data_IF_799820421017
#
_entry.id   IF_799820421017
#
_cell.length_a   1.000
_cell.length_b   1.000
_cell.length_c   1.000
_cell.angle_alpha   90.00
_cell.angle_beta   90.00
_cell.angle_gamma   90.00
#
_symmetry.space_group_name_H-M   'P 1'
#
loop_
_entity.id
_entity.type
_entity.pdbx_description
1 polymer ?
#
# COMPACT_ATOMS: atom_id res chain seq x y z
N UNK A 1 78.51 -40.01 106.94
CA UNK A 1 79.63 -39.71 107.89
C UNK A 1 79.79 -41.23 108.68
N UNK A 2 80.94 -42.14 108.26
CA UNK A 2 81.66 -42.99 108.86
C UNK A 2 81.54 -43.23 110.47
N UNK A 3 80.96 -44.25 111.22
CA UNK A 3 80.36 -43.99 112.11
C UNK A 3 81.75 -45.37 112.92
N UNK A 4 83.22 -45.09 113.16
CA UNK A 4 83.87 -45.92 113.82
C UNK A 4 83.51 -46.31 115.21
N UNK A 5 83.27 -47.67 115.07
CA UNK A 5 83.11 -48.28 116.22
C UNK A 5 83.49 -49.12 116.63
N UNK A 6 84.53 -48.68 118.18
CA UNK A 6 85.36 -49.25 118.50
C UNK A 6 85.03 -50.20 119.56
N UNK A 7 85.10 -52.00 119.52
CA UNK A 7 85.08 -52.55 120.33
C UNK A 7 85.96 -52.92 122.04
N UNK A 8 85.58 -52.61 122.86
CA UNK A 8 86.50 -53.59 124.11
C UNK A 8 86.46 -54.74 124.01
N UNK A 9 88.02 -54.87 124.33
CA UNK A 9 88.74 -56.35 124.51
C UNK A 9 88.76 -57.10 125.78
N UNK A 10 87.85 -58.25 125.83
CA UNK A 10 87.70 -59.07 126.63
C UNK A 10 88.89 -59.67 127.07
N UNK A 11 89.20 -60.01 128.64
CA UNK A 11 90.54 -60.10 129.40
C UNK A 11 90.90 -61.65 128.93
N UNK A 12 89.99 -62.63 127.88
CA UNK A 12 91.23 -64.03 127.76
C UNK A 12 91.08 -63.44 125.94
N UNK A 13 91.20 -62.58 125.15
CA UNK A 13 91.02 -62.58 123.97
C UNK A 13 89.82 -62.31 123.69
N UNK A 14 89.95 -62.10 122.54
CA UNK A 14 88.47 -61.37 121.48
C UNK A 14 87.98 -60.25 122.05
N UNK A 15 86.36 -60.08 121.39
CA UNK A 15 85.88 -58.65 121.98
C UNK A 15 84.42 -58.79 122.94
N UNK A 16 83.89 -57.97 123.93
CA UNK A 16 82.94 -58.04 124.71
C UNK A 16 81.85 -58.43 123.91
N UNK A 17 81.25 -59.10 123.48
CA UNK A 17 80.11 -60.05 122.99
C UNK A 17 78.74 -58.89 123.55
N UNK A 18 78.63 -58.81 124.31
CA UNK A 18 77.52 -57.75 124.78
C UNK A 18 77.80 -56.13 123.59
N UNK A 19 78.68 -55.81 123.48
CA UNK A 19 78.60 -54.60 122.62
C UNK A 19 78.84 -55.22 120.53
N UNK A 20 79.71 -56.29 120.97
CA UNK A 20 79.36 -56.61 119.30
C UNK A 20 78.22 -57.04 119.21
N UNK A 21 77.55 -57.46 119.54
CA UNK A 21 75.97 -57.78 119.47
C UNK A 21 75.24 -56.36 119.40
N UNK A 22 75.29 -55.66 120.37
CA UNK A 22 74.60 -54.42 120.82
C UNK A 22 74.78 -53.58 119.65
N UNK A 23 76.36 -53.42 118.55
CA UNK A 23 75.81 -52.85 117.50
C UNK A 23 75.75 -53.57 115.95
N UNK A 24 75.86 -55.15 116.31
CA UNK A 24 74.71 -55.30 115.27
C UNK A 24 73.62 -55.64 114.90
N UNK A 25 72.76 -55.71 116.42
CA UNK A 25 71.44 -55.36 116.65
C UNK A 25 71.20 -53.55 116.10
N UNK A 26 71.67 -52.74 116.49
CA UNK A 26 71.79 -51.28 115.93
C UNK A 26 71.94 -50.91 114.53
N UNK A 27 72.89 -52.21 114.00
CA UNK A 27 73.03 -51.69 112.72
C UNK A 27 72.18 -52.34 111.59
N UNK A 28 71.73 -53.83 112.22
CA UNK A 28 70.40 -54.40 111.83
C UNK A 28 69.08 -53.70 111.69
N UNK A 29 69.38 -52.37 112.94
CA UNK A 29 68.00 -51.79 113.03
C UNK A 29 68.56 -50.14 111.51
N UNK A 30 69.29 -49.84 111.98
CA UNK A 30 69.67 -49.11 110.85
C UNK A 30 69.43 -49.79 109.53
N UNK A 31 69.74 -50.55 109.35
CA UNK A 31 69.83 -51.37 107.73
C UNK A 31 67.97 -51.55 107.64
N UNK A 32 67.66 -52.53 108.45
CA UNK A 32 65.64 -52.05 108.00
C UNK A 32 65.31 -50.90 107.87
N UNK A 33 65.51 -49.87 108.58
CA UNK A 33 65.32 -48.81 108.29
C UNK A 33 65.22 -48.03 107.05
N UNK A 34 66.60 -48.41 106.86
CA UNK A 34 67.25 -47.99 105.52
C UNK A 34 66.46 -48.53 104.11
N UNK A 35 66.15 -49.73 104.66
CA UNK A 35 65.53 -50.29 103.66
C UNK A 35 63.63 -50.25 103.51
N UNK A 36 63.02 -50.01 104.31
CA UNK A 36 62.09 -49.56 104.40
C UNK A 36 61.68 -48.57 103.70
N UNK A 37 62.52 -47.28 104.33
CA UNK A 37 62.36 -46.27 103.32
C UNK A 37 63.22 -46.01 102.00
N UNK A 38 63.46 -47.27 101.79
CA UNK A 38 63.84 -47.19 100.35
C UNK A 38 62.69 -47.91 99.46
N UNK A 39 61.82 -48.80 100.09
CA UNK A 39 60.91 -49.06 99.41
C UNK A 39 59.64 -48.21 99.22
N UNK A 40 59.54 -47.28 100.15
CA UNK A 40 58.76 -46.37 100.23
C UNK A 40 58.57 -46.08 99.45
N UNK A 41 60.43 -45.34 98.64
CA UNK A 41 60.93 -44.63 97.53
C UNK A 41 60.74 -45.31 96.19
N UNK A 42 60.54 -46.41 96.20
CA UNK A 42 60.52 -47.44 95.27
C UNK A 42 59.45 -46.85 94.97
N UNK A 43 57.89 -47.45 95.61
CA UNK A 43 56.50 -47.48 95.58
C UNK A 43 56.09 -46.36 95.18
N UNK A 44 56.75 -45.10 95.50
CA UNK A 44 56.32 -43.93 95.49
C UNK A 44 56.66 -43.45 93.73
N UNK A 45 57.44 -44.23 93.41
CA UNK A 45 58.17 -43.83 92.19
C UNK A 45 57.54 -44.72 91.13
N UNK A 46 57.20 -45.86 91.66
CA UNK A 46 56.27 -46.70 90.82
C UNK A 46 54.36 -46.06 90.50
N UNK A 47 53.94 -45.54 91.49
CA UNK A 47 53.32 -45.15 91.23
C UNK A 47 52.92 -43.75 90.42
N UNK A 48 54.14 -43.12 90.65
CA UNK A 48 54.53 -41.91 89.82
C UNK A 48 54.54 -42.41 88.27
N UNK A 49 55.33 -43.46 87.98
CA UNK A 49 55.58 -43.97 86.68
C UNK A 49 54.46 -44.48 86.03
N UNK A 50 53.55 -45.14 86.61
CA UNK A 50 52.06 -45.43 86.62
C UNK A 50 50.93 -44.25 85.88
N UNK A 51 51.33 -43.08 86.75
CA UNK A 51 50.27 -42.19 86.74
C UNK A 51 51.00 -41.98 85.40
N UNK A 52 52.59 -40.99 85.21
CA UNK A 52 52.96 -40.37 84.07
C UNK A 52 52.13 -42.13 82.59
N UNK A 53 52.94 -43.11 83.09
CA UNK A 53 52.20 -43.74 81.40
C UNK A 53 50.69 -43.57 81.67
N UNK A 54 50.04 -43.10 82.41
CA UNK A 54 48.12 -43.47 81.80
C UNK A 54 48.12 -42.32 81.37
N UNK A 55 48.73 -40.84 81.89
CA UNK A 55 49.06 -39.51 81.06
C UNK A 55 49.81 -39.89 79.60
N UNK A 56 50.28 -40.32 79.37
CA UNK A 56 51.04 -40.73 78.26
C UNK A 56 50.11 -40.91 77.12
N UNK A 57 49.47 -42.41 77.30
CA UNK A 57 48.53 -42.89 77.05
C UNK A 57 47.21 -42.05 76.41
N UNK A 58 46.47 -40.95 77.36
CA UNK A 58 45.09 -40.32 77.34
C UNK A 58 45.96 -39.04 76.64
N UNK A 59 47.08 -38.77 76.09
CA UNK A 59 47.92 -37.78 75.51
C UNK A 59 47.55 -38.42 74.07
N UNK A 60 47.85 -39.50 73.84
CA UNK A 60 48.46 -39.99 72.28
C UNK A 60 47.22 -40.54 71.70
N UNK A 61 46.15 -40.83 72.61
CA UNK A 61 44.46 -41.04 72.14
C UNK A 61 44.04 -39.66 71.97
N UNK A 62 44.37 -38.19 72.52
CA UNK A 62 43.94 -37.04 72.02
C UNK A 62 44.47 -36.64 70.74
N UNK A 63 45.84 -36.81 70.73
CA UNK A 63 46.64 -36.93 69.53
C UNK A 63 45.95 -37.39 68.52
N UNK A 64 45.61 -38.78 68.60
CA UNK A 64 45.24 -39.36 66.88
C UNK A 64 43.82 -38.82 67.04
N UNK A 65 42.80 -38.64 67.83
CA UNK A 65 41.85 -37.74 67.63
C UNK A 65 41.61 -36.32 66.93
N UNK A 66 43.14 -35.95 67.22
CA UNK A 66 43.20 -34.59 66.48
C UNK A 66 43.43 -34.61 65.23
N UNK A 67 44.55 -35.48 65.05
CA UNK A 67 45.01 -35.82 63.69
C UNK A 67 44.03 -36.45 62.68
N UNK A 68 43.18 -37.43 63.27
CA UNK A 68 41.49 -37.98 62.08
C UNK A 68 40.80 -36.64 62.21
N UNK A 69 40.38 -35.88 62.88
CA UNK A 69 39.30 -35.19 62.75
C UNK A 69 40.31 -34.08 62.24
N UNK A 70 41.59 -33.24 61.91
CA UNK A 70 42.29 -32.97 60.80
C UNK A 70 42.32 -32.79 59.55
N UNK A 71 42.49 -34.67 59.32
CA UNK A 71 42.41 -35.51 58.37
C UNK A 71 40.83 -35.32 57.60
N UNK A 72 39.87 -35.46 58.33
CA UNK A 72 38.65 -34.85 57.81
C UNK A 72 38.47 -33.63 57.35
N UNK A 73 38.66 -32.89 58.28
CA UNK A 73 38.56 -31.25 57.78
C UNK A 73 39.43 -31.10 56.37
N UNK A 74 40.53 -31.50 56.44
CA UNK A 74 41.42 -31.52 54.76
C UNK A 74 40.95 -32.20 53.61
N UNK A 75 40.00 -33.16 53.78
CA UNK A 75 38.78 -33.72 52.93
C UNK A 75 37.74 -32.38 52.28
N UNK A 76 36.91 -32.26 53.76
CA UNK A 76 36.10 -31.28 53.44
C UNK A 76 36.55 -29.68 53.00
N UNK A 77 37.58 -29.64 52.98
CA UNK A 77 38.30 -28.39 52.65
C UNK A 77 38.30 -28.68 50.83
N UNK A 78 38.95 -29.83 50.39
CA UNK A 78 39.04 -29.90 48.61
C UNK A 78 37.91 -30.32 48.22
N UNK A 79 36.93 -30.83 48.93
CA UNK A 79 35.44 -31.24 48.72
C UNK A 79 34.89 -29.74 47.86
N UNK A 80 34.82 -28.63 49.29
CA UNK A 80 34.74 -27.24 48.69
C UNK A 80 35.51 -26.28 48.13
N UNK A 81 36.60 -26.22 47.71
CA UNK A 81 37.68 -26.23 46.75
C UNK A 81 37.24 -26.38 45.27
N UNK A 82 36.87 -27.88 45.27
CA UNK A 82 36.28 -27.99 43.48
C UNK A 82 35.00 -27.82 43.46
N UNK A 83 33.93 -27.86 44.45
CA UNK A 83 32.43 -26.97 44.34
C UNK A 83 32.90 -25.61 43.96
N UNK A 84 33.53 -25.12 44.33
CA UNK A 84 33.80 -23.72 43.90
C UNK A 84 34.27 -23.19 42.54
N UNK A 85 35.08 -24.03 42.18
CA UNK A 85 35.64 -24.09 40.91
C UNK A 85 34.72 -24.53 40.39
N UNK A 86 33.30 -25.47 39.97
CA UNK A 86 32.29 -25.62 38.84
C UNK A 86 31.41 -24.66 38.66
N UNK A 87 31.43 -24.21 40.67
CA UNK A 87 30.10 -23.08 40.49
C UNK A 87 30.72 -21.47 40.27
N UNK A 88 32.49 -21.22 39.88
CA UNK A 88 32.23 -20.22 38.95
C UNK A 88 32.49 -20.91 37.52
N UNK A 89 32.73 -22.12 37.03
CA UNK A 89 32.62 -21.93 35.58
C UNK A 89 31.38 -22.49 34.84
N UNK A 90 30.24 -22.69 36.08
CA UNK A 90 28.77 -22.60 35.69
C UNK A 90 28.44 -21.11 35.82
N UNK A 91 28.81 -20.27 36.31
CA UNK A 91 28.57 -18.74 36.47
C UNK A 91 29.11 -18.13 35.15
N UNK A 92 30.21 -18.06 34.91
CA UNK A 92 31.01 -17.77 34.00
C UNK A 92 30.35 -18.45 32.52
N UNK A 93 29.26 -19.90 32.69
CA UNK A 93 29.01 -20.28 31.56
C UNK A 93 27.52 -19.59 31.40
N UNK A 94 26.67 -19.28 32.43
CA UNK A 94 26.01 -18.44 32.64
C UNK A 94 25.90 -16.99 32.07
N UNK A 95 27.04 -16.00 32.31
CA UNK A 95 26.69 -15.26 32.07
C UNK A 95 27.21 -15.05 30.52
N UNK A 96 28.25 -15.98 30.07
CA UNK A 96 28.11 -16.00 28.08
C UNK A 96 26.96 -16.60 27.72
N UNK A 97 25.81 -17.18 28.38
CA UNK A 97 24.62 -17.43 27.87
C UNK A 97 24.23 -16.23 28.01
N UNK A 98 23.88 -15.63 28.85
CA UNK A 98 23.21 -14.20 28.69
C UNK A 98 23.66 -12.96 28.02
N UNK A 99 24.83 -12.90 27.89
CA UNK A 99 25.82 -12.05 26.71
C UNK A 99 24.93 -11.86 25.33
N UNK A 100 24.96 -13.71 24.94
CA UNK A 100 24.56 -14.02 23.57
C UNK A 100 22.93 -13.89 23.55
N UNK A 101 22.49 -14.08 24.33
CA UNK A 101 20.61 -13.90 24.69
C UNK A 101 20.53 -11.93 24.44
N UNK A 102 21.29 -11.22 25.12
CA UNK A 102 21.39 -9.59 25.22
C UNK A 102 21.69 -9.32 23.70
N UNK A 103 22.68 -9.87 22.48
CA UNK A 103 22.96 -9.97 20.99
C UNK A 103 21.99 -10.08 20.78
N UNK A 104 21.02 -11.03 20.40
CA UNK A 104 19.93 -11.89 20.16
C UNK A 104 18.95 -10.84 20.36
N UNK A 105 18.50 -10.50 21.26
CA UNK A 105 17.32 -9.53 21.51
C UNK A 105 17.64 -8.22 20.96
N UNK A 106 18.82 -7.66 20.68
CA UNK A 106 19.17 -6.68 20.36
C UNK A 106 18.66 -6.33 18.76
N UNK A 107 19.30 -7.73 17.80
CA UNK A 107 19.17 -7.89 16.94
C UNK A 107 17.90 -7.95 16.42
N UNK A 108 16.73 -8.36 17.33
CA UNK A 108 15.12 -9.14 17.45
C UNK A 108 14.51 -7.47 17.34
N UNK A 109 14.85 -6.44 18.23
CA UNK A 109 14.36 -4.77 18.40
C UNK A 109 14.70 -3.99 17.13
N UNK A 110 15.79 -4.61 16.30
CA UNK A 110 16.32 -3.75 15.21
C UNK A 110 15.48 -4.21 14.20
N UNK A 111 14.96 -5.38 13.86
CA UNK A 111 14.32 -5.73 13.14
C UNK A 111 12.74 -5.39 13.29
N UNK A 112 12.36 -5.77 14.53
CA UNK A 112 11.41 -4.98 14.46
C UNK A 112 10.90 -3.49 14.24
N UNK A 113 11.74 -2.40 14.61
CA UNK A 113 11.95 -1.20 14.15
C UNK A 113 11.89 -0.78 12.53
N UNK A 114 12.69 -2.30 12.12
CA UNK A 114 12.80 -1.78 10.36
C UNK A 114 11.38 -2.77 9.80
N UNK A 115 10.51 -3.54 10.98
CA UNK A 115 9.12 -3.75 10.25
C UNK A 115 8.39 -2.71 10.55
N UNK A 116 8.33 -2.05 11.81
CA UNK A 116 7.47 -0.71 12.08
C UNK A 116 7.75 0.08 10.74
N UNK A 117 8.76 0.51 10.67
CA UNK A 117 9.41 1.95 9.48
C UNK A 117 8.77 1.22 7.98
N UNK A 118 8.61 0.26 7.95
CA UNK A 118 7.99 -0.41 6.69
C UNK A 118 6.67 -0.58 6.67
N UNK A 119 5.90 -0.90 7.95
CA UNK A 119 4.09 -0.44 7.93
C UNK A 119 4.03 0.33 7.77
N UNK A 120 4.73 1.46 8.34
CA UNK A 120 3.87 2.60 8.23
C UNK A 120 4.21 3.30 7.02
N UNK A 121 5.53 3.18 6.22
CA UNK A 121 5.77 3.35 4.33
C UNK A 121 4.77 2.89 3.70
N UNK A 122 3.85 1.60 4.61
CA UNK A 122 2.75 0.96 3.40
C UNK A 122 1.62 1.53 3.83
N UNK A 123 1.27 2.01 5.07
CA UNK A 123 0.19 2.66 4.96
C UNK A 123 0.09 4.16 4.30
N UNK A 124 1.34 4.69 4.47
CA UNK A 124 1.25 6.18 4.14
C UNK A 124 0.92 6.12 2.48
N UNK A 125 1.68 4.52 2.00
CA UNK A 125 1.59 4.86 0.66
C UNK A 125 -0.29 4.22 0.42
N UNK A 126 -0.97 3.46 1.23
CA UNK A 126 -2.12 2.95 1.01
C UNK A 126 -3.17 4.61 1.03
N UNK A 127 -2.89 5.65 1.87
CA UNK A 127 -3.46 6.80 2.06
C UNK A 127 -3.11 7.75 0.78
N UNK A 128 -2.14 7.16 0.22
CA UNK A 128 -1.84 8.13 -0.89
C UNK A 128 -2.98 7.23 -1.90
N UNK A 129 -2.87 6.40 -2.27
CA UNK A 129 -3.50 5.74 -2.94
C UNK A 129 -5.21 5.65 -3.22
N UNK A 130 -5.97 5.99 -1.81
CA UNK A 130 -7.04 6.17 -1.21
C UNK A 130 -7.33 8.07 -1.75
N UNK A 131 -6.73 9.18 -1.35
CA UNK A 131 -6.46 10.29 -2.22
C UNK A 131 -6.67 10.18 -3.36
N UNK A 132 -5.85 9.48 -4.46
CA UNK A 132 -5.71 9.09 -5.90
C UNK A 132 -7.35 8.50 -6.26
N UNK A 133 -7.30 7.28 -5.70
CA UNK A 133 -9.06 7.28 -5.89
C UNK A 133 -9.87 7.97 -5.84
N UNK A 134 -10.30 8.86 -4.97
CA UNK A 134 -11.31 9.70 -4.49
C UNK A 134 -11.25 11.03 -5.47
N UNK A 135 -9.79 11.49 -5.77
CA UNK A 135 -9.98 12.19 -7.03
C UNK A 135 -10.32 11.71 -8.46
N UNK A 136 -10.30 10.39 -8.55
CA UNK A 136 -10.70 9.65 -9.58
C UNK A 136 -11.33 9.24 -9.77
N UNK A 137 -12.36 9.21 -9.25
CA UNK A 137 -13.78 8.99 -9.17
C UNK A 137 -14.60 9.95 -8.84
N UNK A 138 -14.59 11.05 -7.99
CA UNK A 138 -15.06 12.33 -8.59
C UNK A 138 -14.52 12.77 -10.08
N UNK A 139 -13.24 12.57 -10.31
CA UNK A 139 -13.76 13.03 -12.07
C UNK A 139 -14.30 12.38 -12.73
N UNK A 140 -14.14 11.19 -12.79
CA UNK A 140 -15.04 9.98 -13.41
C UNK A 140 -16.79 10.43 -13.43
N UNK A 141 -17.18 11.18 -12.04
CA UNK A 141 -18.43 11.69 -11.70
C UNK A 141 -18.77 12.67 -12.78
N UNK A 142 -17.76 13.41 -12.46
CA UNK A 142 -17.98 14.71 -13.10
C UNK A 142 -17.69 15.02 -14.57
N UNK A 143 -17.00 13.94 -14.99
CA UNK A 143 -17.25 13.71 -16.50
C UNK A 143 -17.94 12.50 -17.23
N UNK A 144 -19.21 12.03 -16.29
CA UNK A 144 -20.24 11.30 -16.92
C UNK A 144 -21.48 12.13 -16.41
N UNK A 145 -21.18 13.22 -15.64
CA UNK A 145 -22.79 13.76 -15.47
C UNK A 145 -22.15 15.15 -16.64
N UNK A 146 -21.19 15.75 -17.12
CA UNK A 146 -21.02 16.18 -18.04
C UNK A 146 -21.20 15.66 -19.77
N UNK A 147 -21.29 14.58 -19.42
CA UNK A 147 -21.77 13.33 -20.93
C UNK A 147 -23.18 13.44 -21.08
N UNK A 148 -23.83 13.00 -19.68
CA UNK A 148 -25.32 12.80 -19.46
C UNK A 148 -25.91 14.33 -19.75
N UNK A 149 -25.25 15.95 -19.54
CA UNK A 149 -25.68 17.01 -20.19
C UNK A 149 -25.79 17.58 -21.52
N UNK A 150 -24.68 16.78 -21.80
CA UNK A 150 -24.22 17.34 -23.41
C UNK A 150 -25.48 16.60 -24.44
N UNK A 151 -25.72 14.87 -23.85
CA UNK A 151 -26.73 14.01 -24.16
C UNK A 151 -27.60 14.69 -24.38
N UNK A 152 -28.59 15.39 -22.70
CA UNK A 152 -29.31 15.76 -22.94
C UNK A 152 -29.94 17.36 -24.22
N UNK A 153 -29.07 18.03 -23.84
CA UNK A 153 -28.47 19.29 -24.50
C UNK A 153 -28.75 18.68 -26.18
N UNK A 154 -27.86 17.58 -26.78
CA UNK A 154 -28.38 17.51 -27.96
C UNK A 154 -29.50 16.99 -28.51
N UNK A 155 -30.29 16.35 -27.81
CA UNK A 155 -31.73 15.52 -27.80
C UNK A 155 -32.83 16.59 -27.98
N UNK A 156 -32.37 17.36 -26.66
CA UNK A 156 -33.45 18.90 -26.77
C UNK A 156 -33.47 20.00 -27.88
N UNK A 157 -31.57 20.19 -28.38
CA UNK A 157 -31.73 20.69 -30.14
C UNK A 157 -32.60 19.89 -31.03
N UNK A 158 -31.71 18.57 -31.24
CA UNK A 158 -32.49 18.19 -32.01
C UNK A 158 -34.08 17.99 -32.14
N UNK A 159 -34.72 17.79 -30.72
CA UNK A 159 -36.46 18.18 -30.58
C UNK A 159 -36.68 19.21 -31.35
N UNK A 160 -35.90 20.54 -30.73
CA UNK A 160 -36.12 21.66 -31.40
C UNK A 160 -36.18 22.35 -32.81
N UNK A 161 -35.12 21.73 -33.23
CA UNK A 161 -34.74 21.18 -34.63
C UNK A 161 -35.75 20.70 -35.61
N UNK A 162 -36.21 19.25 -35.15
CA UNK A 162 -37.80 18.47 -35.97
C UNK A 162 -38.44 19.52 -35.33
N UNK A 163 -39.16 19.90 -34.50
CA UNK A 163 -40.79 21.22 -33.92
C UNK A 163 -40.27 22.05 -35.05
N UNK A 164 -39.61 22.99 -35.35
CA UNK A 164 -39.01 24.58 -36.34
C UNK A 164 -39.39 23.84 -37.86
N UNK A 165 -38.61 22.37 -38.13
CA UNK A 165 -38.70 21.98 -39.64
C UNK A 165 -40.27 21.49 -39.97
N UNK A 166 -41.07 21.10 -38.94
CA UNK A 166 -42.62 20.55 -39.38
C UNK A 166 -43.06 21.94 -39.07
N UNK A 167 -42.80 22.71 -38.21
CA UNK A 167 -43.89 24.14 -38.23
C UNK A 167 -43.08 24.81 -39.81
N UNK A 168 -42.06 25.07 -40.65
CA UNK A 168 -41.24 25.73 -41.06
C UNK A 168 -42.12 24.64 -43.00
N UNK A 169 -42.26 23.05 -42.84
CA UNK A 169 -42.93 22.83 -43.45
C UNK A 169 -44.54 23.12 -43.82
N UNK A 170 -44.87 23.00 -42.50
CA UNK A 170 -47.12 22.99 -42.63
C UNK A 170 -46.71 24.37 -43.31
N UNK A 171 -45.98 25.88 -42.94
CA UNK A 171 -45.56 26.99 -43.38
C UNK A 171 -45.91 26.92 -44.80
N UNK A 172 -44.76 26.56 -45.52
CA UNK A 172 -44.49 26.32 -46.76
C UNK A 172 -45.56 25.80 -47.61
N UNK A 173 -45.84 24.20 -46.84
CA UNK A 173 -47.30 23.78 -47.56
C UNK A 173 -48.59 24.85 -47.81
N UNK A 174 -48.69 25.54 -46.41
CA UNK A 174 -49.99 26.66 -46.85
C UNK A 174 -49.45 27.72 -47.92
N UNK A 175 -48.24 27.97 -47.74
CA UNK A 175 -48.13 29.02 -49.08
C UNK A 175 -48.03 28.72 -50.51
N UNK A 176 -47.84 27.18 -50.54
CA UNK A 176 -47.82 26.76 -51.82
C UNK A 176 -49.25 26.37 -52.02
N UNK A 177 -50.13 26.09 -51.13
CA UNK A 177 -51.61 26.43 -51.10
C UNK A 177 -52.43 27.49 -51.14
N UNK A 178 -52.02 28.55 -50.97
CA UNK A 178 -52.27 30.02 -51.13
C UNK A 178 -51.68 30.17 -53.03
N UNK A 179 -50.48 29.79 -53.34
CA UNK A 179 -50.00 30.36 -54.24
C UNK A 179 -50.70 29.68 -55.79
N UNK A 180 -51.58 28.52 -55.32
CA UNK A 180 -51.85 27.33 -56.25
C UNK A 180 -53.43 28.10 -56.23
N UNK A 181 -53.88 28.75 -55.55
CA UNK A 181 -55.13 29.44 -55.59
C UNK A 181 -55.03 30.59 -56.24
N UNK A 182 -53.99 31.52 -56.16
CA UNK A 182 -53.62 32.52 -57.11
C UNK A 182 -53.45 32.38 -58.39
N UNK A 183 -52.76 31.06 -58.93
CA UNK A 183 -52.46 30.42 -59.89
C UNK A 183 -53.77 30.44 -60.56
N UNK A 184 -54.76 29.69 -60.07
CA UNK A 184 -56.57 28.49 -60.53
C UNK A 184 -57.02 30.51 -60.70
N UNK A 185 -57.11 31.46 -60.11
CA UNK A 185 -57.23 32.67 -59.73
C UNK A 185 -57.27 33.42 -61.38
N UNK A 186 -55.87 33.29 -61.52
CA UNK A 186 -55.00 34.20 -62.16
C UNK A 186 -55.47 34.05 -63.55
N UNK A 187 -55.58 32.20 -63.89
CA UNK A 187 -56.12 31.29 -64.85
C UNK A 187 -57.49 31.89 -65.05
N UNK A 188 -58.63 31.96 -64.59
CA UNK A 188 -60.06 32.82 -64.79
C UNK A 188 -60.29 34.04 -65.11
N UNK A 189 -58.94 34.67 -64.10
CA UNK A 189 -58.92 36.16 -64.69
C UNK A 189 -58.66 36.28 -66.19
N UNK A 190 -57.81 35.65 -66.74
CA UNK A 190 -56.59 35.68 -68.16
C UNK A 190 -57.98 34.91 -69.36
N UNK A 191 -58.57 33.80 -68.46
CA UNK A 191 -59.77 33.20 -69.63
C UNK A 191 -60.75 33.97 -69.95
N UNK A 192 -61.29 34.69 -68.60
CA UNK A 192 -62.48 35.74 -68.97
C UNK A 192 -61.65 36.92 -69.95
N UNK A 193 -60.60 37.22 -69.85
CA UNK A 193 -59.71 38.37 -70.74
C UNK A 193 -59.57 37.79 -72.02
N UNK A 194 -59.79 36.56 -72.26
CA UNK A 194 -59.73 35.92 -73.80
C UNK A 194 -61.19 35.97 -73.83
N UNK A 195 -62.26 35.60 -73.21
CA UNK A 195 -63.50 35.43 -73.65
C UNK A 195 -64.37 37.32 -73.90
N UNK A 196 -63.83 38.44 -73.18
CA UNK A 196 -63.72 39.22 -73.63
C UNK A 196 -62.92 39.91 -74.86
N UNK A 197 -62.01 39.65 -74.87
CA UNK A 197 -61.45 39.74 -76.48
C UNK A 197 -61.65 39.21 -77.61
N UNK A 198 -62.50 37.94 -77.64
CA UNK A 198 -63.35 37.32 -78.41
C UNK A 198 -64.51 38.07 -78.56
N UNK A 199 -65.17 38.84 -77.82
CA UNK A 199 -66.52 39.46 -77.93
C UNK A 199 -65.98 40.76 -78.60
N UNK A 200 -64.80 41.66 -78.35
CA UNK A 200 -64.39 42.49 -78.58
C UNK A 200 -63.91 42.48 -80.43
N UNK A 201 -63.21 41.31 -80.70
CA UNK A 201 -63.45 40.50 -82.17
C UNK A 201 -64.57 40.25 -83.02
N UNK A 202 -65.80 39.94 -82.21
CA UNK A 202 -67.18 39.65 -82.60
C UNK A 202 -67.49 40.48 -83.35
N UNK A 203 -67.37 41.92 -82.25
CA UNK A 203 -68.34 43.19 -82.13
C UNK A 203 -67.04 43.64 -83.49
N UNK A 204 -66.23 43.54 -83.76
CA UNK A 204 -65.10 44.44 -84.68
C UNK A 204 -65.82 44.06 -86.09
N UNK A 205 -65.52 42.25 -86.30
CA UNK A 205 -66.27 42.05 -87.24
C UNK A 205 -67.52 42.12 -87.76
N UNK A 206 -68.38 42.06 -86.98
CA UNK A 206 -69.73 42.64 -87.01
C UNK A 206 -69.41 44.34 -87.45
N UNK A 207 -68.60 44.98 -87.14
CA UNK A 207 -68.68 46.53 -87.83
C UNK A 207 -67.75 46.62 -88.93
N UNK A 208 -67.05 45.41 -89.66
CA UNK A 208 -66.61 44.78 -90.77
C UNK A 208 -67.74 44.58 -91.59
N UNK A 209 -68.48 43.85 -91.48
CA UNK A 209 -69.90 43.38 -92.27
C UNK A 209 -70.47 44.38 -92.26
N UNK A 210 -70.97 45.16 -91.56
CA UNK A 210 -71.68 46.63 -91.40
C UNK A 210 -71.03 47.66 -92.43
N UNK A 211 -69.59 47.42 -92.37
CA UNK A 211 -68.72 48.72 -93.60
C UNK A 211 -68.85 48.05 -94.21
N UNK A 212 -68.75 46.64 -94.61
CA UNK A 212 -68.99 46.03 -96.30
C UNK A 212 -70.53 45.75 -96.54
N UNK A 213 -71.13 46.22 -96.20
CA UNK A 213 -73.02 46.39 -96.30
C UNK A 213 -72.65 47.52 -96.70
N UNK A 214 -72.16 48.78 -96.25
CA UNK A 214 -71.87 50.05 -96.26
C UNK A 214 -71.35 49.92 -97.32
N UNK A 215 -70.25 49.42 -97.96
CA UNK A 215 -69.75 49.64 -99.32
C UNK A 215 -70.28 49.30 -100.64
N UNK A 216 -70.78 48.29 -100.54
CA UNK A 216 -72.01 47.82 -101.35
C UNK A 216 -72.74 48.68 -101.29
N UNK A 217 -73.11 49.80 -100.56
CA UNK A 217 -74.17 50.74 -101.03
C UNK A 217 -73.76 52.06 -101.71
N UNK A 218 -72.35 51.73 -102.05
CA UNK A 218 -71.38 53.11 -102.66
C UNK A 218 -71.23 53.29 -103.88
N UNK A 219 -71.56 51.99 -104.85
CA UNK A 219 -71.33 51.64 -106.37
C UNK A 219 -72.33 52.04 -107.08
N UNK A 220 -73.47 53.11 -106.96
CA UNK A 220 -74.27 53.03 -108.03
C UNK A 220 -74.70 54.84 -107.68
N UNK A 221 -73.45 55.27 -108.46
CA UNK A 221 -73.53 56.97 -109.18
C UNK A 221 -72.24 57.49 -109.40
N UNK A 222 -71.44 57.09 -111.05
CA UNK A 222 -71.33 57.59 -112.12
C UNK A 222 -70.46 56.90 -112.99
N UNK A 223 -71.13 56.69 -114.48
CA UNK A 223 -70.69 55.72 -115.08
C UNK A 223 -70.08 55.94 -116.91
N UNK A 224 -69.17 56.58 -116.97
CA UNK A 224 -68.14 56.44 -118.39
C UNK A 224 -66.93 56.51 -118.60
N UNK A 225 -66.30 55.67 -119.51
CA UNK A 225 -66.50 55.09 -120.58
C UNK A 225 -65.76 53.69 -120.64
N UNK A 226 -66.59 52.86 -122.08
CA UNK A 226 -66.38 51.76 -122.34
C UNK A 226 -64.99 51.11 -122.73
N UNK A 227 -64.23 49.45 -123.21
CA UNK A 227 -63.79 48.95 -123.86
C UNK A 227 -62.46 49.20 -123.96
N UNK A 228 -61.82 48.19 -124.67
CA UNK A 228 -61.19 47.04 -124.36
C UNK A 228 -59.82 46.42 -125.07
N UNK A 229 -59.46 45.30 -124.35
CA UNK A 229 -58.96 44.10 -123.75
C UNK A 229 -57.48 43.63 -123.85
N UNK A 230 -57.34 42.25 -123.07
CA UNK A 230 -57.66 41.33 -121.97
C UNK A 230 -56.85 40.59 -121.78
N UNK A 231 -56.90 39.43 -120.79
CA UNK A 231 -56.57 38.38 -120.32
C UNK A 231 -54.83 37.82 -119.96
N UNK A 232 -54.51 37.51 -119.42
CA UNK A 232 -54.70 36.01 -118.86
C UNK A 232 -54.49 35.52 -117.68
N UNK A 233 -55.34 35.75 -116.35
CA UNK A 233 -55.18 34.62 -115.90
C UNK A 233 -53.99 34.10 -114.36
N UNK A 234 -54.32 34.28 -113.03
CA UNK A 234 -54.35 33.37 -111.95
C UNK A 234 -53.04 32.87 -110.92
N UNK A 235 -52.95 32.28 -109.46
CA UNK A 235 -54.26 31.99 -109.25
C UNK A 235 -53.36 32.33 -107.53
N UNK A 236 -54.21 32.46 -106.11
CA UNK A 236 -54.77 31.92 -105.23
C UNK A 236 -53.49 32.18 -103.53
N UNK A 237 -53.65 32.83 -103.10
CA UNK A 237 -53.27 32.76 -101.57
C UNK A 237 -52.27 32.33 -100.58
N UNK A 238 -52.46 33.62 -99.59
CA UNK A 238 -51.97 32.79 -98.08
C UNK A 238 -50.13 32.55 -97.74
N UNK A 239 -49.49 32.14 -97.04
CA UNK A 239 -49.46 32.96 -95.56
C UNK A 239 -48.38 34.22 -94.99
N UNK A 240 -48.77 34.25 -94.46
CA UNK A 240 -47.63 35.49 -93.78
C UNK A 240 -47.66 35.07 -92.00
N UNK A 241 -46.77 34.57 -91.27
CA UNK A 241 -45.34 35.61 -90.84
C UNK A 241 -44.82 34.35 -90.99
N UNK A 242 -43.40 34.79 -89.91
CA UNK A 242 -42.90 35.69 -88.83
C UNK A 242 -41.24 35.44 -89.38
N UNK A 243 -40.60 36.86 -88.95
CA UNK A 243 -39.34 36.54 -89.41
C UNK A 243 -38.23 37.78 -88.44
N UNK A 244 -37.13 37.02 -88.13
CA UNK A 244 -35.92 37.50 -87.14
C UNK A 244 -36.57 38.14 -85.74
N UNK A 245 -35.63 38.00 -84.82
CA UNK A 245 -34.39 38.11 -84.80
C UNK A 245 -33.96 37.99 -83.37
N UNK A 246 -31.95 37.71 -83.25
CA UNK A 246 -31.13 37.49 -81.96
C UNK A 246 -31.08 38.85 -81.98
N UNK A 247 -29.88 38.69 -81.10
CA UNK A 247 -29.06 37.93 -80.62
C UNK A 247 -28.52 38.59 -78.70
N UNK A 248 -27.09 38.09 -78.41
CA UNK A 248 -26.34 38.31 -77.36
C UNK A 248 -26.34 38.13 -75.72
N UNK A 249 -25.92 37.99 -74.93
CA UNK A 249 -24.40 36.99 -75.39
C UNK A 249 -23.43 36.50 -73.86
N UNK A 250 -22.32 35.88 -73.84
CA UNK A 250 -21.24 35.49 -72.77
C UNK A 250 -21.51 35.58 -71.89
N UNK A 251 -21.05 33.86 -71.71
CA UNK A 251 -20.13 33.69 -70.25
C UNK A 251 -18.56 34.77 -70.07
N UNK A 252 -18.21 34.48 -68.87
CA UNK A 252 -17.39 33.08 -68.59
C UNK A 252 -16.71 32.98 -67.08
N UNK A 253 -16.46 31.78 -66.98
CA UNK A 253 -15.36 31.44 -66.02
C UNK A 253 -16.27 31.22 -64.14
N UNK A 254 -15.82 30.36 -63.83
CA UNK A 254 -14.97 29.09 -64.01
C UNK A 254 -13.65 28.85 -62.50
N UNK A 255 -13.93 28.14 -61.97
CA UNK A 255 -12.76 27.65 -60.85
C UNK A 255 -13.14 26.28 -60.21
N UNK A 256 -12.08 25.15 -60.47
CA UNK A 256 -12.01 24.16 -59.40
C UNK A 256 -10.58 24.62 -58.29
N UNK A 257 -9.89 23.95 -57.05
CA UNK A 257 -10.15 22.80 -56.85
C UNK A 257 -10.12 22.36 -55.35
N UNK A 258 -9.64 20.86 -54.75
CA UNK A 258 -9.38 20.48 -53.29
C UNK A 258 -10.55 20.31 -52.66
N UNK A 259 -10.45 18.92 -51.70
CA UNK A 259 -10.11 18.11 -51.19
C UNK A 259 -8.80 18.10 -49.98
N UNK A 260 -8.90 17.40 -49.58
CA UNK A 260 -8.16 16.83 -48.35
C UNK A 260 -7.64 17.52 -47.60
N UNK A 261 -6.77 17.27 -45.98
CA UNK A 261 -6.87 15.82 -45.30
C UNK A 261 -7.33 15.69 -44.23
N UNK A 262 -7.25 14.82 -43.84
CA UNK A 262 -7.17 14.20 -42.32
C UNK A 262 -6.59 14.36 -41.35
N UNK A 263 -6.65 14.30 -39.68
CA UNK A 263 -6.06 14.34 -38.31
C UNK A 263 -7.16 13.65 -37.67
N UNK A 264 -7.10 12.77 -36.76
CA UNK A 264 -5.69 11.70 -36.34
C UNK A 264 -4.84 12.85 -35.24
N UNK A 265 -5.55 12.94 -34.17
CA UNK A 265 -4.89 13.13 -32.92
C UNK A 265 -5.64 12.38 -31.24
N UNK A 266 -5.02 11.39 -31.40
CA UNK A 266 -5.15 10.56 -29.78
C UNK A 266 -6.12 10.68 -28.97
#
# INVERSE_FOLDING_TARGET
MERQTTFKTSMFGGFHKKSVLKYIDELCEQNQTAIDDLNKKIAELEEQNQGLTENINQLGEQIQGMEDDAAKQLEHVKSLETNIADLNLEVLRRQQALDDKDREIKAYQEKCRQLTLRAESLEYKGKKYDEAMVKIGNAFMDARQSADDIIKAAEQKASRITATTIESIQSLAQQISTFKGDVTTLRVTLQSSIEELEQRLDAIDSSIETIDAAMKSVEFCDEITNETESSEKKEIIEEQQEDKKQPFQAQPKGAKPKAQPTEFFW
#
